data_IF_869911916574
#
_entry.id   IF_869911916574
#
_cell.length_a   1.000
_cell.length_b   1.000
_cell.length_c   1.000
_cell.angle_alpha   90.00
_cell.angle_beta   90.00
_cell.angle_gamma   90.00
#
_symmetry.space_group_name_H-M   'P 1'
#
loop_
_entity.id
_entity.type
_entity.pdbx_description
1 polymer ?
#
# COMPACT_ATOMS: atom_id res chain seq x y z
N UNK A 1 13.82 25.12 -2.50
CA UNK A 1 12.94 25.36 -3.36
C UNK A 1 11.88 24.54 -3.91
N UNK A 2 12.23 23.44 -3.82
CA UNK A 2 11.45 22.02 -4.29
C UNK A 2 9.96 22.17 -3.29
N UNK A 3 10.12 22.84 -2.51
CA UNK A 3 8.85 22.50 -1.34
C UNK A 3 8.01 23.95 -2.08
N UNK A 4 8.34 24.98 -2.70
CA UNK A 4 7.53 25.92 -3.36
C UNK A 4 6.92 25.51 -4.64
N UNK A 5 7.93 24.56 -5.46
CA UNK A 5 7.26 24.11 -6.46
C UNK A 5 5.93 22.81 -6.72
N UNK A 6 6.22 22.35 -5.29
CA UNK A 6 4.99 21.24 -5.41
C UNK A 6 3.74 21.51 -4.75
N UNK A 7 3.85 22.40 -3.96
CA UNK A 7 2.18 23.19 -2.99
C UNK A 7 1.23 23.27 -3.98
N UNK A 8 1.42 23.83 -5.14
CA UNK A 8 0.24 24.61 -6.18
C UNK A 8 -0.57 23.18 -6.62
N UNK A 9 0.57 21.94 -6.75
CA UNK A 9 -0.58 20.59 -7.21
C UNK A 9 -1.34 20.14 -6.31
N UNK A 10 -1.08 20.24 -5.00
CA UNK A 10 -2.10 19.33 -4.00
C UNK A 10 -3.06 20.08 -3.41
N UNK A 11 -3.98 20.33 -3.96
CA UNK A 11 -4.99 21.26 -3.57
C UNK A 11 -4.84 21.66 -1.92
N UNK A 12 -4.64 22.70 -1.11
CA UNK A 12 -4.30 22.85 0.06
C UNK A 12 -5.83 23.34 0.63
N UNK A 13 -6.57 22.41 1.21
CA UNK A 13 -7.38 22.02 2.40
C UNK A 13 -7.02 23.36 3.55
N UNK A 14 -7.66 24.56 3.29
CA UNK A 14 -7.22 25.63 4.15
C UNK A 14 -7.22 24.78 6.11
N UNK A 15 -6.68 24.29 6.71
CA UNK A 15 -6.36 23.83 8.51
C UNK A 15 -6.48 24.87 9.13
N UNK A 16 -8.36 24.56 9.86
CA UNK A 16 -8.22 25.74 10.86
C UNK A 16 -7.50 25.66 12.08
N UNK A 17 -6.73 26.64 12.85
CA UNK A 17 -6.22 26.53 13.60
C UNK A 17 -6.26 26.21 14.99
N UNK A 18 -6.64 24.63 15.32
CA UNK A 18 -6.98 24.18 16.49
C UNK A 18 -5.94 23.04 16.97
N UNK A 19 -5.63 22.52 16.20
CA UNK A 19 -4.60 20.95 16.59
C UNK A 19 -3.33 21.46 17.13
N UNK A 20 -3.15 21.40 18.19
CA UNK A 20 -1.81 20.59 18.47
C UNK A 20 -1.37 19.22 18.16
N UNK A 21 -0.48 19.81 16.93
CA UNK A 21 -0.33 18.70 16.23
C UNK A 21 1.00 17.78 16.75
N UNK A 22 0.85 16.98 16.95
CA UNK A 22 2.45 15.61 17.26
C UNK A 22 2.47 15.43 15.96
N UNK A 23 3.80 16.16 15.53
CA UNK A 23 4.11 15.87 14.24
C UNK A 23 4.68 14.43 14.09
N UNK A 24 4.62 13.90 13.53
CA UNK A 24 5.67 12.45 13.04
C UNK A 24 6.67 12.85 13.18
N UNK A 25 7.57 11.95 14.10
CA UNK A 25 9.37 11.95 13.84
C UNK A 25 9.37 12.53 12.19
N UNK A 26 10.81 12.98 11.56
CA UNK A 26 11.15 13.26 10.29
C UNK A 26 12.03 11.49 10.18
N UNK A 27 11.18 10.80 9.01
CA UNK A 27 12.15 9.68 8.88
C UNK A 27 13.55 9.66 8.96
N UNK A 28 14.37 8.93 9.61
CA UNK A 28 15.66 9.11 9.48
C UNK A 28 16.39 9.37 8.44
N UNK A 29 16.85 10.35 7.75
CA UNK A 29 17.89 10.06 6.65
C UNK A 29 17.50 11.38 5.42
N UNK A 30 16.30 11.75 5.44
CA UNK A 30 15.36 12.66 4.11
C UNK A 30 15.82 14.47 3.74
N UNK A 31 16.33 14.61 5.03
CA UNK A 31 16.85 15.85 4.92
C UNK A 31 18.76 16.01 4.49
N UNK A 32 19.01 14.97 4.98
CA UNK A 32 20.50 14.90 4.46
C UNK A 32 20.80 14.08 2.99
N UNK A 33 19.67 13.54 2.83
CA UNK A 33 19.15 13.02 1.34
C UNK A 33 19.18 13.91 0.00
N UNK A 34 18.25 15.32 0.33
CA UNK A 34 18.06 15.94 -0.27
C UNK A 34 18.92 17.02 -0.46
N UNK A 35 19.82 17.33 0.36
CA UNK A 35 20.73 17.87 0.16
C UNK A 35 21.74 17.27 -0.50
N UNK A 36 22.21 15.93 0.00
CA UNK A 36 23.10 15.28 -1.00
C UNK A 36 22.72 15.22 -2.42
N UNK A 37 21.60 15.24 -2.81
CA UNK A 37 20.69 14.98 -3.79
C UNK A 37 21.05 16.50 -5.47
N UNK A 38 20.85 17.21 -4.47
CA UNK A 38 20.59 18.69 -4.46
C UNK A 38 22.04 18.94 -4.91
N UNK A 39 23.32 18.54 -3.93
CA UNK A 39 24.56 18.72 -4.33
C UNK A 39 25.27 17.88 -5.29
N UNK A 40 24.42 17.03 -6.05
CA UNK A 40 24.86 15.62 -6.98
C UNK A 40 24.11 16.02 -8.40
N UNK A 41 22.90 17.34 -8.40
CA UNK A 41 22.46 18.13 -9.36
C UNK A 41 23.31 19.09 -9.64
N UNK A 42 23.62 20.02 -9.00
CA UNK A 42 24.54 20.89 -9.16
C UNK A 42 25.82 20.37 -9.77
N UNK A 43 26.31 19.36 -9.37
CA UNK A 43 27.43 18.17 -9.94
C UNK A 43 27.55 18.14 -11.25
N UNK A 44 26.42 18.15 -12.07
CA UNK A 44 26.11 17.43 -13.29
C UNK A 44 26.40 18.50 -14.39
N UNK A 45 26.92 17.73 -15.62
CA UNK A 45 27.57 18.78 -16.77
C UNK A 45 25.87 19.68 -16.77
N UNK A 46 26.15 21.06 -17.21
CA UNK A 46 25.13 22.30 -17.14
C UNK A 46 24.29 21.45 -18.46
N UNK A 47 24.82 20.98 -19.28
CA UNK A 47 23.77 20.44 -20.66
C UNK A 47 22.70 19.28 -20.17
N UNK A 48 23.36 18.31 -18.98
CA UNK A 48 22.36 17.03 -18.71
C UNK A 48 21.45 18.49 -17.58
N UNK A 49 22.30 18.69 -16.77
CA UNK A 49 21.04 19.55 -15.58
C UNK A 49 20.23 20.46 -16.65
N UNK A 50 20.32 21.02 -17.44
CA UNK A 50 19.34 21.30 -18.28
C UNK A 50 18.42 20.83 -18.74
N UNK A 51 19.11 19.66 -19.70
CA UNK A 51 17.83 18.50 -20.18
C UNK A 51 17.16 18.12 -19.55
N UNK A 52 17.35 17.67 -17.98
CA UNK A 52 16.58 17.15 -17.06
C UNK A 52 15.60 17.83 -16.42
N UNK A 53 16.20 19.32 -16.37
CA UNK A 53 14.91 20.40 -15.80
C UNK A 53 14.38 20.76 -17.21
N UNK A 54 14.59 20.35 -18.02
CA UNK A 54 13.49 20.52 -19.49
C UNK A 54 12.74 18.99 -19.45
N UNK A 55 12.79 18.19 -18.96
CA UNK A 55 11.77 17.20 -19.20
C UNK A 55 11.15 17.36 -17.97
N UNK A 56 11.80 17.71 -16.73
CA UNK A 56 10.60 17.92 -15.90
C UNK A 56 9.63 18.54 -15.93
N UNK A 57 9.78 19.71 -16.35
CA UNK A 57 9.04 21.27 -17.04
C UNK A 57 8.29 20.58 -17.71
N UNK A 58 8.37 19.89 -18.38
CA UNK A 58 7.28 19.57 -19.47
C UNK A 58 6.44 18.67 -19.07
N UNK A 59 6.61 17.22 -18.28
CA UNK A 59 5.96 16.72 -17.34
C UNK A 59 4.93 17.55 -16.45
N UNK A 60 5.45 18.90 -15.93
CA UNK A 60 4.54 19.45 -14.88
C UNK A 60 3.71 20.79 -15.43
N UNK A 61 4.09 20.90 -16.95
CA UNK A 61 3.32 21.90 -17.61
C UNK A 61 2.30 21.23 -18.42
N UNK A 62 2.40 20.19 -18.64
CA UNK A 62 1.54 19.49 -19.45
C UNK A 62 0.11 18.96 -19.33
N UNK A 63 -0.87 19.59 -18.86
CA UNK A 63 -2.15 19.77 -18.09
C UNK A 63 -3.03 19.07 -18.90
N UNK A 64 -2.45 18.27 -20.25
CA UNK A 64 -3.92 18.02 -21.13
C UNK A 64 -3.73 16.33 -21.92
N UNK A 65 -2.42 15.96 -21.19
CA UNK A 65 -2.04 14.67 -22.47
C UNK A 65 -1.52 13.61 -20.84
N UNK A 66 -2.10 12.85 -20.78
CA UNK A 66 -1.37 11.88 -19.42
C UNK A 66 -0.09 11.11 -20.41
N UNK A 67 -0.33 11.14 -21.28
CA UNK A 67 1.01 10.64 -22.54
C UNK A 67 1.92 11.06 -22.39
N UNK A 68 1.75 12.71 -22.75
CA UNK A 68 3.35 13.40 -22.78
C UNK A 68 3.89 13.39 -20.88
N UNK A 69 3.25 13.50 -19.56
CA UNK A 69 3.22 12.88 -18.96
C UNK A 69 4.36 11.90 -18.68
N UNK A 70 3.84 10.78 -18.87
CA UNK A 70 4.18 9.46 -19.22
C UNK A 70 5.62 9.73 -19.47
N UNK A 71 5.99 10.00 -20.57
CA UNK A 71 7.05 10.33 -21.68
C UNK A 71 8.09 11.02 -20.60
N UNK A 72 7.98 11.80 -20.02
CA UNK A 72 8.29 13.00 -19.10
C UNK A 72 8.93 11.68 -18.25
N UNK A 73 7.97 11.52 -17.59
CA UNK A 73 8.59 10.62 -16.25
C UNK A 73 9.12 9.48 -16.57
N UNK A 74 8.26 8.78 -17.90
CA UNK A 74 9.95 7.46 -18.55
C UNK A 74 11.23 8.01 -18.57
N UNK A 75 11.03 9.10 -19.34
CA UNK A 75 12.81 9.92 -19.82
C UNK A 75 13.32 9.62 -18.83
N UNK A 76 13.01 10.70 -17.36
CA UNK A 76 13.74 11.06 -16.07
C UNK A 76 14.01 9.89 -15.45
N UNK A 77 13.29 8.35 -15.55
CA UNK A 77 13.23 6.99 -14.67
C UNK A 77 14.67 6.58 -15.74
N UNK A 78 14.74 6.45 -17.39
CA UNK A 78 15.58 6.08 -17.69
C UNK A 78 16.77 6.39 -17.61
N UNK A 79 16.84 7.85 -17.31
CA UNK A 79 18.48 8.55 -17.16
C UNK A 79 18.58 7.75 -15.58
N UNK A 80 17.57 7.72 -15.03
CA UNK A 80 18.21 7.56 -13.17
C UNK A 80 19.14 5.34 -13.69
N UNK A 81 17.71 4.43 -14.11
CA UNK A 81 18.40 3.71 -14.41
C UNK A 81 18.61 2.98 -16.25
N UNK A 82 19.37 3.28 -16.78
CA UNK A 82 19.39 3.34 -18.57
C UNK A 82 19.15 1.61 -18.75
N UNK A 83 19.49 0.71 -17.97
CA UNK A 83 18.96 -0.63 -18.08
C UNK A 83 17.85 -0.96 -18.56
N UNK A 84 17.11 -0.57 -17.82
CA UNK A 84 15.48 -0.71 -17.52
C UNK A 84 14.84 0.02 -18.10
N UNK A 85 14.16 -0.50 -18.45
CA UNK A 85 12.27 0.09 -19.52
C UNK A 85 11.69 -0.37 -18.01
N UNK A 86 11.09 1.29 -17.68
CA UNK A 86 9.97 0.54 -16.40
C UNK A 86 9.03 -0.19 -17.22
N UNK A 87 8.40 0.75 -17.83
CA UNK A 87 7.08 0.55 -18.64
C UNK A 87 6.49 0.83 -19.54
N UNK A 88 5.94 0.87 -20.86
CA UNK A 88 5.48 1.08 -21.93
C UNK A 88 3.90 1.47 -21.12
N UNK A 89 3.31 3.09 -22.07
CA UNK A 89 2.14 3.44 -21.57
C UNK A 89 1.14 2.64 -21.85
N UNK A 90 0.51 2.25 -20.65
CA UNK A 90 0.19 1.17 -20.15
C UNK A 90 -1.24 1.66 -19.10
N UNK A 91 -1.46 2.23 -18.91
CA UNK A 91 -2.13 2.41 -18.14
C UNK A 91 -3.90 3.46 -17.87
N UNK A 92 -4.28 2.07 -18.73
CA UNK A 92 -5.75 2.57 -19.07
C UNK A 92 -6.47 2.67 -17.56
N UNK A 93 -6.02 1.90 -16.63
CA UNK A 93 -6.53 2.30 -15.08
C UNK A 93 -6.59 3.62 -15.06
N UNK A 94 -6.11 4.38 -15.72
CA UNK A 94 -6.18 6.03 -15.22
C UNK A 94 -7.22 6.62 -15.80
N UNK A 95 -8.50 5.68 -16.93
CA UNK A 95 -9.68 5.78 -17.03
C UNK A 95 -10.62 5.39 -16.25
N UNK A 96 -10.47 4.69 -15.62
CA UNK A 96 -11.17 4.28 -14.48
C UNK A 96 -11.63 5.74 -13.31
N UNK A 97 -12.43 6.34 -13.54
CA UNK A 97 -13.26 7.36 -12.61
C UNK A 97 -13.69 6.62 -11.59
N UNK A 98 -14.01 5.70 -10.77
CA UNK A 98 -14.44 5.38 -9.66
C UNK A 98 -13.21 4.85 -8.99
N UNK A 99 -12.29 4.08 -9.46
CA UNK A 99 -11.03 3.89 -8.94
C UNK A 99 -10.52 4.95 -8.77
N UNK A 100 -10.24 6.06 -9.70
CA UNK A 100 -9.72 6.97 -9.24
C UNK A 100 -9.79 8.66 -7.85
N UNK A 101 -11.47 8.09 -8.20
CA UNK A 101 -12.45 8.98 -7.04
C UNK A 101 -12.01 7.99 -5.62
N UNK A 102 -11.73 6.96 -5.93
CA UNK A 102 -11.44 6.52 -4.55
C UNK A 102 -9.70 6.34 -3.90
N UNK A 103 -9.02 6.52 -5.08
CA UNK A 103 -7.71 6.62 -4.79
C UNK A 103 -7.55 8.04 -4.23
N UNK A 104 -7.66 9.00 -4.59
CA UNK A 104 -8.25 10.21 -4.39
C UNK A 104 -8.20 10.67 -2.81
N UNK A 105 -9.45 10.19 -2.99
CA UNK A 105 -10.20 10.22 -1.44
C UNK A 105 -9.01 10.17 -0.24
N UNK A 106 -8.36 8.49 -0.49
CA UNK A 106 -7.44 8.24 0.88
C UNK A 106 -6.29 8.87 0.16
N UNK A 107 -5.69 9.47 -0.73
CA UNK A 107 -4.18 9.71 -1.04
C UNK A 107 -4.45 10.83 0.09
N UNK A 108 -2.73 10.79 0.68
CA UNK A 108 -2.28 11.84 1.85
C UNK A 108 -0.83 11.87 1.76
N UNK A 109 -0.15 13.24 1.90
CA UNK A 109 1.37 13.46 1.42
C UNK A 109 2.04 12.23 2.60
N UNK A 110 1.41 12.03 3.64
CA UNK A 110 2.18 10.94 4.54
C UNK A 110 1.57 10.07 4.23
N UNK A 111 0.98 9.23 3.30
CA UNK A 111 0.06 8.26 2.99
C UNK A 111 1.21 7.07 2.41
N UNK A 112 1.19 5.84 2.52
CA UNK A 112 2.21 4.89 1.83
C UNK A 112 1.29 3.46 1.32
N UNK A 113 0.38 4.76 0.21
CA UNK A 113 -0.50 4.50 -0.44
C UNK A 113 -0.02 3.98 -1.98
N UNK A 114 0.41 3.65 -2.44
CA UNK A 114 0.33 3.48 -4.44
C UNK A 114 -0.09 3.00 -4.87
N UNK A 115 -1.04 3.93 -5.83
CA UNK A 115 -1.88 3.97 -6.79
C UNK A 115 -1.89 2.48 -7.68
N UNK A 116 -0.35 1.96 -7.78
CA UNK A 116 -0.46 0.58 -8.48
C UNK A 116 -1.03 -0.56 -7.83
N UNK A 117 -0.34 -0.50 -6.04
CA UNK A 117 -0.52 -1.57 -5.59
C UNK A 117 -2.10 -1.60 -5.32
N UNK A 118 -2.73 -0.52 -4.98
CA UNK A 118 -4.43 -0.24 -4.84
C UNK A 118 -5.47 -0.96 -6.36
N UNK A 119 -4.85 -0.86 -7.48
CA UNK A 119 -4.90 -0.93 -8.64
C UNK A 119 -4.99 -2.81 -8.74
N UNK A 120 -3.89 -3.03 -8.32
CA UNK A 120 -3.68 -4.35 -8.41
C UNK A 120 -4.52 -5.35 -7.45
N UNK A 121 -4.78 -5.08 -5.99
CA UNK A 121 -5.56 -5.72 -5.31
C UNK A 121 -7.14 -5.61 -5.82
N UNK A 122 -7.64 -4.62 -6.44
CA UNK A 122 -8.80 -4.05 -6.92
C UNK A 122 -8.93 -5.20 -7.96
N UNK A 123 -7.95 -5.58 -9.10
CA UNK A 123 -8.07 -6.62 -10.34
C UNK A 123 -8.08 -7.97 -9.69
N UNK A 124 -7.48 -8.38 -8.61
CA UNK A 124 -7.31 -9.38 -7.78
C UNK A 124 -8.66 -9.55 -7.39
N UNK A 125 -9.09 -8.78 -6.58
CA UNK A 125 -11.28 -8.90 -5.82
C UNK A 125 -11.63 -9.49 -6.85
N UNK A 126 -11.66 -9.07 -8.32
CA UNK A 126 -12.43 -9.43 -9.36
C UNK A 126 -12.16 -11.09 -9.60
N UNK A 127 -11.08 -11.64 -9.41
CA UNK A 127 -11.15 -13.26 -9.47
C UNK A 127 -11.92 -13.60 -8.40
N UNK A 128 -12.27 -13.50 -7.11
CA UNK A 128 -12.83 -13.97 -6.25
C UNK A 128 -14.28 -14.06 -5.70
N UNK A 129 -14.81 -13.02 -7.09
CA UNK A 129 -16.43 -12.69 -6.50
C UNK A 129 -17.25 -13.60 -6.88
N UNK A 130 -17.19 -14.92 -7.53
CA UNK A 130 -17.49 -16.15 -8.10
C UNK A 130 -17.19 -16.84 -7.07
N UNK A 131 -16.64 -16.48 -5.72
CA UNK A 131 -16.22 -17.94 -4.78
C UNK A 131 -16.90 -17.86 -3.62
N UNK A 132 -17.48 -18.89 -2.68
CA UNK A 132 -18.20 -18.32 -1.39
C UNK A 132 -17.11 -18.39 -0.18
N UNK A 133 -18.03 -17.87 0.95
CA UNK A 133 -16.89 -17.26 1.93
C UNK A 133 -16.32 -15.65 2.33
N UNK A 134 -15.75 -15.32 3.31
CA UNK A 134 -15.60 -13.67 3.53
C UNK A 134 -14.34 -13.37 3.15
N UNK A 135 -14.07 -12.04 3.26
CA UNK A 135 -13.13 -11.81 3.19
C UNK A 135 -12.18 -11.44 4.82
N UNK A 136 -11.14 -11.43 4.60
CA UNK A 136 -9.96 -10.58 5.55
C UNK A 136 -9.39 -9.48 5.49
N UNK A 137 -8.71 -8.95 6.11
CA UNK A 137 -7.35 -7.64 6.03
C UNK A 137 -7.01 -7.94 7.66
N UNK A 138 -5.70 -8.18 7.71
CA UNK A 138 -4.37 -7.85 8.83
C UNK A 138 -4.19 -6.69 8.10
N UNK A 139 -3.96 -5.31 9.46
CA UNK A 139 -3.60 -4.25 8.99
C UNK A 139 -4.49 -2.90 8.45
N UNK A 140 -5.05 -2.45 8.97
CA UNK A 140 -6.56 -2.11 8.29
C UNK A 140 -5.94 -0.37 8.29
N UNK A 141 -5.39 -0.01 9.46
CA UNK A 141 -4.55 2.15 8.95
C UNK A 141 -5.98 2.67 9.25
N UNK A 142 -5.89 3.37 8.33
CA UNK A 142 -6.81 4.29 7.62
C UNK A 142 -7.88 4.04 7.06
N UNK A 143 -7.93 2.71 6.70
CA UNK A 143 -8.85 1.87 5.79
C UNK A 143 -9.27 1.57 3.85
N UNK A 144 -7.93 2.07 3.97
CA UNK A 144 -7.97 2.36 2.16
C UNK A 144 -8.44 0.92 1.86
N UNK A 145 -7.27 0.24 2.41
CA UNK A 145 -7.54 -1.54 1.76
C UNK A 145 -9.49 -1.59 1.96
N UNK A 146 -9.74 -1.67 2.97
CA UNK A 146 -10.86 -2.08 3.72
C UNK A 146 -12.13 -1.31 2.81
N UNK A 147 -11.75 -0.22 2.38
CA UNK A 147 -13.18 0.50 1.34
C UNK A 147 -13.13 -0.98 0.38
N UNK A 148 -11.88 -0.63 -0.42
CA UNK A 148 -12.00 -1.31 -1.08
C UNK A 148 -12.64 -2.99 -1.57
N UNK A 149 -12.24 -3.74 -0.15
CA UNK A 149 -12.75 -4.87 0.42
C UNK A 149 -14.77 -4.48 0.30
N UNK A 150 -14.64 -4.28 1.10
CA UNK A 150 -16.41 -3.53 1.55
C UNK A 150 -16.81 -3.34 -0.04
N UNK A 151 -16.50 -2.40 -0.67
CA UNK A 151 -16.87 -1.65 -1.78
C UNK A 151 -17.03 -3.33 -2.87
N UNK A 152 -15.97 -3.87 -2.93
CA UNK A 152 -16.16 -5.15 -3.96
C UNK A 152 -17.12 -6.15 -3.59
N UNK A 153 -17.67 -6.36 -2.33
CA UNK A 153 -18.50 -7.09 -1.72
C UNK A 153 -19.63 -6.59 -1.38
N UNK A 154 -20.14 -5.45 -1.68
CA UNK A 154 -20.85 -4.66 -0.76
C UNK A 154 -22.28 -4.83 -0.75
N UNK A 155 -22.74 -6.02 -2.43
CA UNK A 155 -23.89 -6.75 -2.56
C UNK A 155 -23.96 -8.16 -2.15
N UNK A 156 -23.18 -8.63 -1.43
CA UNK A 156 -22.48 -9.86 -1.16
C UNK A 156 -23.29 -10.50 0.30
N UNK A 157 -23.96 -11.61 0.72
CA UNK A 157 -24.51 -12.07 1.83
C UNK A 157 -22.90 -11.94 2.80
N UNK A 158 -21.84 -11.75 2.78
CA UNK A 158 -21.01 -11.95 3.44
C UNK A 158 -20.46 -11.15 4.54
N UNK A 159 -19.09 -11.54 4.88
CA UNK A 159 -18.44 -10.39 5.56
C UNK A 159 -17.22 -9.92 5.78
N UNK A 160 -16.44 -8.93 5.83
CA UNK A 160 -15.37 -8.48 6.21
C UNK A 160 -14.68 -8.80 7.52
N UNK A 161 -13.55 -9.09 7.73
CA UNK A 161 -13.27 -9.45 9.27
C UNK A 161 -11.98 -8.66 9.23
N UNK A 162 -12.20 -7.63 9.94
CA UNK A 162 -11.10 -6.75 9.89
C UNK A 162 -9.98 -6.38 10.96
N UNK A 163 -8.91 -6.55 11.04
CA UNK A 163 -8.08 -7.07 12.29
C UNK A 163 -7.11 -6.08 12.19
N UNK A 164 -7.29 -5.32 13.44
CA UNK A 164 -6.00 -3.67 13.62
C UNK A 164 -5.76 -3.87 15.31
N UNK A 165 -4.66 -3.76 15.82
CA UNK A 165 -4.64 -2.92 16.89
C UNK A 165 -4.52 -1.43 17.36
N UNK A 166 -4.77 -0.81 16.31
CA UNK A 166 -4.67 0.64 16.25
C UNK A 166 -4.29 1.71 17.22
N UNK A 167 -2.88 0.84 17.37
CA UNK A 167 -1.97 1.54 18.08
C UNK A 167 -0.41 1.07 17.61
N UNK A 168 -0.79 0.97 16.00
CA UNK A 168 0.46 1.11 15.22
C UNK A 168 1.41 -0.81 15.25
N UNK A 169 2.44 -0.67 14.65
CA UNK A 169 3.55 -1.56 14.67
C UNK A 169 3.58 -2.54 15.89
N UNK A 170 3.73 -3.43 16.25
CA UNK A 170 4.01 -3.71 17.63
C UNK A 170 6.05 -3.65 17.51
N UNK A 171 6.46 -4.33 18.50
CA UNK A 171 8.27 -3.94 18.86
C UNK A 171 8.77 -5.12 17.80
N UNK A 172 9.04 -4.41 17.03
CA UNK A 172 9.92 -4.86 15.49
C UNK A 172 11.05 -5.84 16.22
N UNK A 173 11.37 -7.06 15.66
CA UNK A 173 12.41 -8.26 16.37
C UNK A 173 13.70 -7.84 15.13
N UNK A 174 14.37 -8.61 15.50
CA UNK A 174 15.79 -7.95 14.68
C UNK A 174 15.63 -8.77 13.43
N UNK A 175 14.79 -9.42 13.11
CA UNK A 175 14.80 -10.00 11.72
C UNK A 175 13.94 -9.13 11.08
N UNK A 176 12.95 -8.19 11.65
CA UNK A 176 11.89 -6.90 10.80
C UNK A 176 13.44 -5.81 10.65
N UNK A 177 14.22 -5.69 10.59
CA UNK A 177 15.46 -4.44 10.40
C UNK A 177 14.94 -4.01 11.48
N UNK A 178 15.64 -2.14 10.89
CA UNK A 178 15.77 -1.04 11.72
C UNK A 178 15.00 -0.26 10.94
N UNK A 179 14.47 -0.60 10.00
CA UNK A 179 12.98 1.29 9.40
C UNK A 179 11.95 1.08 10.52
N UNK A 180 11.37 0.05 11.32
CA UNK A 180 10.26 0.36 11.66
C UNK A 180 10.32 0.06 13.12
N UNK A 181 9.96 1.45 13.98
CA UNK A 181 9.39 1.42 15.52
C UNK A 181 8.16 0.84 15.91
N UNK A 182 7.99 0.21 17.21
CA UNK A 182 6.69 0.23 17.72
C UNK A 182 6.20 1.45 17.82
N UNK A 183 4.57 1.26 17.42
CA UNK A 183 3.60 2.75 17.26
C UNK A 183 4.25 2.83 15.57
N UNK A 184 4.90 2.91 15.08
CA UNK A 184 4.74 3.31 13.81
C UNK A 184 3.27 2.84 13.10
N UNK A 185 2.51 3.88 12.29
CA UNK A 185 1.38 3.31 11.50
C UNK A 185 0.06 3.56 12.56
N UNK A 186 0.22 4.25 13.74
CA UNK A 186 -1.01 4.43 14.37
C UNK A 186 -2.16 5.19 13.34
N UNK A 187 -2.57 4.47 13.47
CA UNK A 187 -4.43 5.14 13.59
C UNK A 187 -5.76 4.79 14.28
N UNK A 188 -6.33 6.06 14.40
CA UNK A 188 -7.68 5.51 15.39
C UNK A 188 -8.82 4.87 14.69
N UNK A 189 -9.34 4.00 15.34
CA UNK A 189 -10.27 3.24 15.49
C UNK A 189 -11.65 4.28 14.83
N UNK A 190 -11.64 5.01 14.52
CA UNK A 190 -12.57 5.82 14.66
C UNK A 190 -12.61 6.58 13.05
N UNK A 191 -11.04 7.02 12.59
CA UNK A 191 -10.45 7.13 11.12
C UNK A 191 -11.04 5.93 10.09
N UNK A 192 -10.94 4.77 10.80
CA UNK A 192 -11.54 3.29 9.56
C UNK A 192 -13.00 3.97 9.71
N UNK A 193 -13.22 3.65 10.98
CA UNK A 193 -14.89 3.64 11.04
C UNK A 193 -15.51 4.69 10.08
N UNK A 194 -14.62 5.90 9.84
CA UNK A 194 -15.41 7.01 9.66
C UNK A 194 -15.06 7.02 7.74
N UNK A 195 -14.01 6.28 7.53
CA UNK A 195 -13.77 5.65 6.22
C UNK A 195 -14.98 4.88 5.36
N UNK A 196 -15.20 3.85 6.81
CA UNK A 196 -16.22 2.62 6.00
C UNK A 196 -17.33 3.21 6.56
N UNK A 197 -18.03 4.21 6.63
CA UNK A 197 -19.55 4.78 7.51
C UNK A 197 -20.37 4.56 6.05
N UNK A 198 -20.11 4.29 4.81
CA UNK A 198 -21.16 3.83 3.71
C UNK A 198 -21.56 2.41 3.63
N UNK A 199 -20.64 1.51 4.40
CA UNK A 199 -21.16 0.20 4.44
C UNK A 199 -21.21 -0.88 5.83
N UNK A 200 -22.27 -1.54 6.01
CA UNK A 200 -22.58 -2.29 6.83
C UNK A 200 -21.91 -4.00 6.62
N UNK A 201 -21.38 -4.16 5.68
CA UNK A 201 -20.70 -5.19 5.43
C UNK A 201 -19.18 -5.64 5.96
N UNK A 202 -19.27 -5.15 7.10
CA UNK A 202 -17.94 -5.67 8.17
C UNK A 202 -18.13 -5.47 9.57
N UNK A 203 -16.76 -6.23 9.89
CA UNK A 203 -16.79 -6.56 11.45
C UNK A 203 -15.64 -6.07 11.89
N UNK A 204 -15.38 -5.31 13.11
CA UNK A 204 -14.00 -4.69 13.72
C UNK A 204 -13.34 -5.82 14.44
N UNK A 205 -12.35 -6.28 14.52
CA UNK A 205 -11.47 -7.04 15.36
C UNK A 205 -10.06 -6.16 16.30
N UNK A 206 -10.89 -5.29 17.31
CA UNK A 206 -9.54 -4.38 18.05
C UNK A 206 -8.79 -5.44 19.15
N UNK A 207 -8.19 -5.61 18.24
CA UNK A 207 -6.33 -5.89 19.50
C UNK A 207 -5.45 -6.72 18.66
N UNK A 208 -4.17 -6.68 18.99
CA UNK A 208 -3.08 -7.43 18.43
C UNK A 208 -2.81 -8.86 18.02
N UNK A 209 -2.70 -9.12 16.72
CA UNK A 209 -2.67 -10.12 16.25
C UNK A 209 -1.51 -11.44 16.64
N UNK A 210 -1.97 -12.36 16.91
CA UNK A 210 -3.22 -13.40 16.54
C UNK A 210 -4.48 -12.99 17.64
N UNK A 211 -4.32 -11.84 18.74
CA UNK A 211 -5.28 -12.46 19.89
C UNK A 211 -6.68 -12.21 19.50
N UNK A 212 -7.28 -11.95 18.40
CA UNK A 212 -8.63 -12.00 18.12
C UNK A 212 -9.13 -12.74 16.98
N UNK A 213 -7.89 -13.63 15.93
CA UNK A 213 -8.43 -14.55 15.30
C UNK A 213 -9.34 -15.68 15.67
N UNK A 214 -9.44 -15.91 16.88
CA UNK A 214 -10.21 -17.05 17.42
C UNK A 214 -11.55 -16.92 17.27
N UNK A 215 -11.88 -15.78 16.85
CA UNK A 215 -13.61 -15.12 16.36
C UNK A 215 -13.77 -15.30 15.29
N UNK A 216 -13.13 -15.47 14.44
CA UNK A 216 -13.28 -15.96 13.32
C UNK A 216 -13.07 -17.41 12.76
N UNK A 217 -13.04 -18.32 14.00
CA UNK A 217 -12.04 -19.85 13.91
C UNK A 217 -12.89 -20.31 12.78
N UNK A 218 -14.25 -20.12 12.63
CA UNK A 218 -15.46 -21.30 11.98
C UNK A 218 -15.49 -20.14 10.38
N UNK A 219 -14.88 -19.38 10.46
CA UNK A 219 -15.10 -18.71 8.86
C UNK A 219 -14.15 -19.47 7.71
N UNK A 220 -14.39 -19.33 6.66
CA UNK A 220 -13.86 -19.61 5.16
C UNK A 220 -13.56 -17.94 4.50
N UNK A 221 -12.55 -18.18 4.05
CA UNK A 221 -12.27 -17.16 3.59
C UNK A 221 -11.77 -17.37 1.52
N UNK A 222 -12.76 -16.24 1.09
CA UNK A 222 -12.18 -16.54 -0.53
C UNK A 222 -11.02 -15.01 -0.37
N UNK A 223 -10.29 -14.11 0.14
CA UNK A 223 -9.67 -13.42 0.27
C UNK A 223 -8.76 -12.74 1.53
N UNK A 224 -8.05 -13.06 1.62
CA UNK A 224 -6.87 -12.41 2.81
C UNK A 224 -6.58 -11.09 2.38
N UNK A 225 -5.99 -10.54 2.82
CA UNK A 225 -5.22 -9.24 2.50
C UNK A 225 -4.20 -9.41 3.81
N UNK A 226 -2.92 -9.10 3.85
CA UNK A 226 -2.18 -9.47 5.12
C UNK A 226 -0.78 -7.91 4.63
N UNK A 227 -0.99 -6.85 5.70
CA UNK A 227 -0.65 -5.68 5.65
C UNK A 227 -0.41 -4.99 6.82
N UNK A 228 1.07 -6.30 7.28
CA UNK A 228 1.17 -5.95 8.87
C UNK A 228 2.77 -5.91 8.99
N UNK A 229 3.61 -5.44 7.91
CA UNK A 229 5.01 -5.30 8.29
C UNK A 229 5.99 -6.14 8.99
N UNK A 230 5.33 -6.67 9.35
CA UNK A 230 6.70 -7.49 10.48
C UNK A 230 6.50 -9.04 11.04
N UNK A 231 7.43 -9.44 10.72
CA UNK A 231 7.78 -10.98 10.50
C UNK A 231 6.68 -11.72 11.22
N UNK A 232 6.02 -11.35 12.72
CA UNK A 232 5.95 -12.34 13.11
C UNK A 232 3.69 -12.66 13.12
N UNK A 233 3.70 -11.08 12.76
CA UNK A 233 2.18 -11.01 13.05
C UNK A 233 1.78 -11.84 11.16
N UNK A 234 2.85 -11.48 10.26
CA UNK A 234 2.86 -12.08 9.12
C UNK A 234 2.66 -13.53 8.85
N UNK A 235 3.56 -14.22 9.79
CA UNK A 235 3.59 -15.82 10.25
C UNK A 235 2.13 -15.85 10.63
N UNK A 236 1.55 -15.34 11.82
CA UNK A 236 0.16 -15.55 12.77
C UNK A 236 -0.28 -15.72 11.80
N UNK A 237 -0.90 -14.40 10.92
CA UNK A 237 -1.92 -13.93 10.07
C UNK A 237 -1.98 -15.17 8.96
N UNK A 238 -0.83 -15.69 8.29
CA UNK A 238 -0.86 -16.96 7.59
C UNK A 238 -1.35 -18.22 7.81
N UNK A 239 -0.24 -18.51 8.88
CA UNK A 239 -0.65 -19.95 9.93
C UNK A 239 -2.15 -19.83 10.42
N UNK A 240 -2.85 -18.86 10.53
CA UNK A 240 -4.08 -18.68 10.81
C UNK A 240 -5.07 -19.01 9.56
N UNK A 241 -5.29 -18.41 8.55
CA UNK A 241 -5.72 -17.43 7.12
C UNK A 241 -5.83 -19.17 6.54
N UNK A 242 -4.36 -19.30 6.25
CA UNK A 242 -3.97 -19.90 4.83
C UNK A 242 -4.95 -21.55 4.83
N UNK A 243 -5.01 -22.30 6.15
CA UNK A 243 -6.05 -24.01 5.95
C UNK A 243 -7.87 -23.31 6.35
N UNK A 244 -7.77 -21.99 6.47
CA UNK A 244 -9.09 -21.99 6.30
C UNK A 244 -9.69 -21.06 4.52
N UNK A 245 -8.85 -20.97 3.94
CA UNK A 245 -8.93 -20.32 2.60
C UNK A 245 -9.83 -21.48 1.99
N UNK A 246 -10.66 -20.84 1.24
CA UNK A 246 -11.20 -22.09 0.12
C UNK A 246 -10.34 -22.03 -1.14
N UNK A 247 -11.03 -23.27 -1.83
CA UNK A 247 -10.20 -23.45 -3.17
C UNK A 247 -10.54 -22.34 -4.39
N UNK A 248 -9.39 -21.78 -4.92
CA UNK A 248 -9.16 -20.67 -5.69
C UNK A 248 -9.26 -19.12 -5.13
N UNK A 249 -9.56 -18.97 -3.50
CA UNK A 249 -9.40 -18.21 -2.70
C UNK A 249 -7.95 -17.53 -2.49
N UNK A 250 -7.89 -16.51 -2.80
CA UNK A 250 -6.82 -15.93 -2.94
C UNK A 250 -6.24 -14.95 -1.13
N UNK A 251 -4.42 -15.07 -0.99
CA UNK A 251 -3.83 -14.63 0.20
C UNK A 251 -3.09 -13.32 -0.83
N UNK A 252 -3.31 -12.33 -0.38
CA UNK A 252 -2.52 -11.01 -0.85
C UNK A 252 -1.40 -10.78 -0.03
N UNK A 253 -0.02 -10.10 0.07
CA UNK A 253 0.80 -10.14 1.33
C UNK A 253 1.17 -8.37 0.57
N UNK A 254 0.87 -7.55 1.29
CA UNK A 254 1.15 -6.40 0.74
C UNK A 254 3.13 -6.14 0.78
N UNK A 255 3.49 -6.28 1.83
CA UNK A 255 5.04 -6.42 1.83
C UNK A 255 5.72 -6.83 1.85
N UNK A 256 5.71 -7.75 0.96
CA UNK A 256 6.87 -8.80 0.44
C UNK A 256 7.81 -8.21 -0.33
N UNK A 257 7.94 -7.72 -1.15
CA UNK A 257 8.64 -6.72 -2.25
C UNK A 257 9.71 -5.72 -1.63
N UNK A 258 9.42 -5.20 -0.29
CA UNK A 258 9.87 -3.99 0.35
C UNK A 258 10.75 -3.95 1.07
N UNK A 259 11.83 -3.15 1.21
CA UNK A 259 13.18 -3.26 2.01
C UNK A 259 13.35 -2.99 3.32
N UNK A 260 12.18 -2.36 3.57
CA UNK A 260 11.56 -1.55 4.65
C UNK A 260 11.13 -2.75 5.67
N UNK A 261 10.76 -4.03 5.12
CA UNK A 261 9.90 -5.21 5.71
C UNK A 261 10.17 -6.73 5.65
N UNK A 262 11.53 -6.77 5.99
CA UNK A 262 12.79 -7.83 5.31
C UNK A 262 11.68 -9.25 6.73
N UNK A 263 11.37 -8.39 7.41
CA UNK A 263 10.32 -9.60 8.60
C UNK A 263 9.31 -10.37 7.53
N UNK A 264 8.38 -9.63 6.97
CA UNK A 264 6.97 -9.81 6.30
C UNK A 264 7.37 -11.23 5.08
N UNK A 265 8.40 -10.55 4.34
CA UNK A 265 9.01 -11.44 3.41
C UNK A 265 9.43 -12.81 3.85
N UNK A 266 10.36 -12.70 4.86
CA UNK A 266 10.97 -13.76 5.80
C UNK A 266 9.78 -14.94 5.93
N UNK A 267 8.85 -14.24 6.52
CA UNK A 267 7.65 -15.10 7.68
C UNK A 267 7.01 -15.46 6.23
N UNK A 268 6.69 -14.99 5.02
CA UNK A 268 5.78 -15.51 3.81
C UNK A 268 6.93 -16.21 3.28
N UNK A 269 7.96 -16.72 2.76
CA UNK A 269 9.32 -17.52 1.65
C UNK A 269 9.29 -18.09 2.91
N UNK A 270 9.44 -18.40 4.27
CA UNK A 270 9.75 -19.80 5.09
C UNK A 270 8.23 -20.70 5.27
N UNK A 271 6.90 -19.58 5.23
CA UNK A 271 5.65 -20.17 5.36
C UNK A 271 5.47 -21.33 4.18
N UNK A 272 5.67 -20.30 3.27
CA UNK A 272 5.55 -21.31 1.62
C UNK A 272 5.75 -22.32 0.96
N UNK A 273 7.60 -22.18 1.90
CA UNK A 273 8.52 -23.29 1.29
C UNK A 273 7.83 -24.48 1.34
N UNK A 274 7.06 -24.87 2.20
CA UNK A 274 6.29 -26.53 2.55
C UNK A 274 5.43 -26.50 1.49
N UNK A 275 4.87 -25.73 1.01
CA UNK A 275 3.31 -25.78 0.80
C UNK A 275 3.47 -26.10 -1.20
N UNK A 276 2.25 -26.42 -1.78
CA UNK A 276 2.02 -26.68 -2.85
C UNK A 276 2.11 -25.63 -3.68
N UNK A 277 1.36 -24.63 -2.94
CA UNK A 277 1.08 -23.44 -3.71
C UNK A 277 2.04 -22.56 -3.92
N UNK A 278 2.83 -21.49 -4.84
CA UNK A 278 3.89 -20.78 -5.04
C UNK A 278 3.26 -19.16 -4.64
N UNK A 279 4.34 -18.32 -4.05
CA UNK A 279 3.90 -17.30 -4.25
C UNK A 279 4.13 -16.66 -5.91
N UNK A 280 3.43 -15.80 -6.15
CA UNK A 280 3.60 -14.32 -7.53
C UNK A 280 4.13 -13.58 -7.04
N UNK A 281 5.12 -12.90 -7.58
CA UNK A 281 5.49 -11.68 -7.27
C UNK A 281 4.64 -10.55 -7.93
N UNK A 282 4.71 -9.57 -7.70
CA UNK A 282 4.06 -8.59 -8.22
C UNK A 282 5.18 -7.06 -8.18
N UNK A 283 5.36 -6.64 -9.63
CA UNK A 283 6.21 -5.25 -9.49
C UNK A 283 6.18 -4.23 -8.55
N UNK A 284 4.57 -4.20 -8.02
CA UNK A 284 4.15 -3.25 -6.75
C UNK A 284 4.76 -3.34 -6.01
N UNK A 285 5.55 -4.84 -5.60
CA UNK A 285 6.24 -5.40 -4.45
C UNK A 285 4.98 -5.88 -3.40
N UNK A 286 4.00 -6.36 -3.78
CA UNK A 286 3.36 -7.34 -3.25
C UNK A 286 3.53 -8.53 -3.75
N UNK A 287 2.87 -9.84 -3.27
CA UNK A 287 2.88 -11.25 -3.86
C UNK A 287 1.47 -11.88 -3.19
N UNK A 288 1.36 -12.84 -4.30
CA UNK A 288 -0.18 -13.11 -3.92
C UNK A 288 -0.02 -15.03 -3.90
N UNK A 289 -0.72 -15.61 -3.94
CA UNK A 289 -0.73 -16.91 -3.75
C UNK A 289 -2.45 -17.49 -4.13
N UNK A 290 -2.88 -18.33 -4.79
CA UNK A 290 -4.20 -18.61 -5.13
C UNK A 290 -4.23 -20.09 -4.31
N UNK A 291 -5.23 -20.32 -3.43
CA UNK A 291 -5.11 -21.99 -3.16
C UNK A 291 -5.75 -22.58 -3.85
N UNK A 292 -5.01 -24.02 -3.45
CA UNK A 292 -5.28 -25.43 -4.08
C UNK A 292 -6.77 -25.86 -3.59
#
# INVERSE_FOLDING_TARGET
>A
MLKRIMAPLLGTRARTESDATVQPAPAPGYSSDAARLAAEIESLAPDKAVQLLTVLKRGLESQSSEFERYLSAEALTTAIYPKFKFSEFARVFLEDDAFLAYYMRFMDVGNWHSLDRKYAMNELLKLVLHLDGDAAECGTYRGATAYLLCQAFRKMPMSIHLFDSFEGLSEPASVDGTYWRKGSLTAAEDELTQSLREFDNYRIYKGWIPTRFAEAADCRFRFVHIDVDLYQPTLDSLQFFYPRMVAGGIILLDDHGFKSCPGAKKAADEFFESKAENLALLPTGQAFTIKQ
#
